data_IF_374543603371
#
_entry.id   IF_374543603371
#
_cell.length_a   1.000
_cell.length_b   1.000
_cell.length_c   1.000
_cell.angle_alpha   90.00
_cell.angle_beta   90.00
_cell.angle_gamma   90.00
#
_symmetry.space_group_name_H-M   'P 1'
#
loop_
_entity.id
_entity.type
_entity.pdbx_description
1 polymer ?
#
# COMPACT_ATOMS: atom_id res chain seq x y z
N UNK A 1 7.01 -8.98 18.14
CA UNK A 1 7.79 -7.74 18.12
C UNK A 1 7.36 -7.13 16.51
N UNK A 2 6.56 -5.92 16.84
CA UNK A 2 6.39 -5.16 15.62
C UNK A 2 7.65 -4.58 14.99
N UNK A 3 6.76 -5.03 12.89
CA UNK A 3 7.87 -4.14 12.09
C UNK A 3 6.98 -3.04 11.25
N UNK A 4 7.48 -1.66 11.06
CA UNK A 4 6.51 -0.76 10.57
C UNK A 4 7.54 -0.74 9.23
N UNK A 5 6.32 -0.20 7.85
CA UNK A 5 6.68 0.22 7.08
C UNK A 5 5.73 1.43 6.56
N UNK A 6 5.88 2.21 5.91
CA UNK A 6 4.73 3.05 4.84
C UNK A 6 5.63 3.22 3.86
N UNK A 7 4.65 4.01 2.92
CA UNK A 7 4.48 4.29 1.28
C UNK A 7 3.74 5.29 1.71
N UNK A 8 4.85 6.30 1.19
CA UNK A 8 4.36 8.19 1.12
C UNK A 8 4.17 8.62 -0.41
N UNK A 9 3.25 9.08 -0.34
CA UNK A 9 2.75 9.57 -1.53
C UNK A 9 2.19 8.79 -3.07
N UNK A 10 2.05 7.54 -2.94
CA UNK A 10 1.19 6.52 -3.96
C UNK A 10 0.09 6.93 -4.64
N UNK A 11 0.78 7.31 -5.80
CA UNK A 11 -0.02 7.81 -7.11
C UNK A 11 -1.31 6.80 -7.15
N UNK A 12 -1.82 6.52 -6.14
CA UNK A 12 -3.37 5.53 -6.42
C UNK A 12 -4.37 6.68 -5.25
N UNK A 13 -5.93 6.38 -6.04
CA UNK A 13 -6.58 6.79 -4.90
C UNK A 13 -7.10 5.80 -3.74
N UNK A 14 -7.62 6.26 -2.68
CA UNK A 14 -7.58 5.69 -1.40
C UNK A 14 -8.86 4.60 -1.50
N UNK A 15 -9.89 4.76 -2.12
CA UNK A 15 -10.73 4.02 -2.43
C UNK A 15 -10.03 2.54 -3.13
N UNK A 16 -9.31 2.51 -4.01
CA UNK A 16 -8.34 1.13 -5.04
C UNK A 16 -8.20 0.74 -3.95
N UNK A 17 -6.72 1.66 -3.43
CA UNK A 17 -6.10 1.10 -2.22
C UNK A 17 -6.33 0.35 -0.81
N UNK A 18 -7.56 0.58 -0.42
CA UNK A 18 -8.33 -0.16 0.65
C UNK A 18 -9.01 -1.36 0.18
N UNK A 19 -9.31 -0.98 -1.43
CA UNK A 19 -9.70 -2.61 -1.52
C UNK A 19 -8.55 -3.71 -1.29
N UNK A 20 -7.20 -3.13 -1.90
CA UNK A 20 -6.05 -4.10 -1.48
C UNK A 20 -5.84 -4.52 -0.25
N UNK A 21 -6.01 -3.27 0.31
CA UNK A 21 -5.42 -3.55 1.83
C UNK A 21 -6.12 -4.20 2.59
N UNK A 22 -7.56 -4.09 2.49
CA UNK A 22 -8.68 -5.35 3.12
C UNK A 22 -8.34 -6.40 2.77
N UNK A 23 -8.29 -7.07 1.54
CA UNK A 23 -8.10 -8.64 1.26
C UNK A 23 -6.75 -8.92 2.01
N UNK A 24 -5.68 -8.05 2.23
CA UNK A 24 -4.59 -9.16 2.65
C UNK A 24 -4.37 -8.61 4.04
N UNK A 25 -5.35 -7.61 4.87
CA UNK A 25 -5.52 -7.62 6.64
C UNK A 25 -5.46 -8.70 7.32
N UNK A 26 -4.95 -8.74 8.18
CA UNK A 26 -4.58 -10.88 9.14
C UNK A 26 -4.42 -11.91 8.00
N UNK A 27 -3.74 -11.13 7.21
CA UNK A 27 -3.53 -13.04 6.29
C UNK A 27 -1.71 -12.97 6.81
N UNK A 28 -1.00 -14.56 6.66
CA UNK A 28 0.01 -14.58 6.77
C UNK A 28 0.95 -13.90 5.60
N UNK A 29 2.12 -13.25 6.11
CA UNK A 29 2.85 -12.58 5.01
C UNK A 29 2.47 -13.23 3.79
N UNK A 30 3.59 -14.53 3.82
CA UNK A 30 3.58 -15.55 2.41
C UNK A 30 2.43 -15.49 2.11
N UNK A 31 1.22 -15.62 2.17
CA UNK A 31 -0.04 -15.85 1.76
C UNK A 31 -0.36 -14.42 1.48
N UNK A 32 -0.14 -13.26 2.00
CA UNK A 32 -0.26 -11.61 1.18
C UNK A 32 0.46 -12.04 -0.26
N UNK A 33 1.87 -11.98 -0.06
CA UNK A 33 2.57 -11.90 -1.24
C UNK A 33 1.83 -12.86 -2.49
N UNK A 34 1.30 -13.97 -2.40
CA UNK A 34 1.02 -14.82 -3.29
C UNK A 34 -0.47 -14.72 -3.90
N UNK A 35 -1.54 -13.96 -2.97
CA UNK A 35 -2.55 -13.15 -3.13
C UNK A 35 -2.27 -11.98 -4.32
N UNK A 36 -1.30 -11.05 -3.74
CA UNK A 36 -1.24 -9.61 -4.47
C UNK A 36 -0.28 -10.46 -5.77
N UNK A 37 0.71 -11.33 -5.80
CA UNK A 37 1.13 -11.68 -6.91
C UNK A 37 -0.11 -11.72 -8.28
N UNK A 38 -1.01 -12.75 -8.07
CA UNK A 38 -2.07 -12.87 -8.86
C UNK A 38 -2.93 -11.52 -9.03
N UNK A 39 -3.46 -11.02 -8.33
CA UNK A 39 -4.01 -9.52 -8.44
C UNK A 39 -3.69 -8.99 -9.52
N UNK A 40 -4.60 -8.13 -10.42
CA UNK A 40 -4.34 -7.61 -11.67
C UNK A 40 -4.14 -5.76 -11.16
N UNK A 41 -4.24 -5.30 -10.12
CA UNK A 41 -4.96 -4.22 -9.66
C UNK A 41 -3.63 -3.21 -9.34
N UNK A 42 -3.28 -2.26 -10.18
CA UNK A 42 -2.32 -1.17 -9.53
C UNK A 42 -1.69 -1.01 -8.21
N UNK A 43 -2.68 -1.18 -7.42
CA UNK A 43 -2.34 -1.38 -5.78
C UNK A 43 -1.99 -2.17 -5.29
N UNK A 44 -2.38 -3.45 -5.83
CA UNK A 44 -1.29 -4.86 -5.50
C UNK A 44 -0.15 -4.70 -5.73
N UNK A 45 0.56 -4.00 -6.56
CA UNK A 45 2.33 -4.05 -7.12
C UNK A 45 2.51 -3.16 -5.85
N UNK A 46 2.14 -2.52 -5.78
CA UNK A 46 1.90 -0.88 -3.93
C UNK A 46 2.21 -1.78 -3.05
N UNK A 47 0.91 -2.96 -2.82
CA UNK A 47 1.18 -2.96 -1.36
C UNK A 47 2.14 -4.32 -1.22
N UNK A 48 2.18 -5.26 -2.69
CA UNK A 48 3.21 -5.83 -2.59
C UNK A 48 4.29 -5.12 -2.21
N UNK A 49 5.72 -4.67 -2.74
CA UNK A 49 6.44 -3.69 -2.29
C UNK A 49 6.87 -3.56 -1.09
N UNK A 50 5.98 -3.08 -0.76
CA UNK A 50 5.62 -2.81 0.71
C UNK A 50 5.88 -3.58 2.47
N UNK A 51 5.14 -4.61 1.63
CA UNK A 51 5.54 -5.91 2.39
C UNK A 51 6.17 -6.47 2.27
N UNK A 52 7.12 -6.67 1.34
CA UNK A 52 8.38 -6.75 1.04
C UNK A 52 9.77 -5.95 1.58
N UNK A 53 9.64 -4.53 1.87
CA UNK A 53 9.85 -3.87 2.33
C UNK A 53 10.00 -3.99 4.02
N UNK A 54 8.90 -4.32 4.75
CA UNK A 54 8.78 -4.44 5.87
C UNK A 54 9.06 -5.64 5.89
N UNK A 55 9.53 -7.23 5.21
CA UNK A 55 9.87 -8.26 5.55
C UNK A 55 11.63 -7.94 5.65
N UNK A 56 12.38 -6.64 4.41
CA UNK A 56 13.60 -6.81 5.10
C UNK A 56 13.78 -6.20 6.01
N UNK A 57 13.15 -4.90 6.57
CA UNK A 57 13.16 -4.48 8.23
C UNK A 57 13.42 -5.61 9.03
N UNK A 58 12.28 -7.03 8.94
CA UNK A 58 12.44 -7.71 9.97
C UNK A 58 13.58 -8.68 10.05
N UNK A 59 13.92 -9.26 9.02
CA UNK A 59 15.01 -9.66 8.35
C UNK A 59 16.41 -9.00 8.96
N UNK A 60 16.52 -7.11 8.82
CA UNK A 60 17.98 -6.84 9.65
C UNK A 60 17.77 -6.89 11.35
N UNK A 61 16.41 -7.20 11.56
CA UNK A 61 16.28 -7.25 12.97
C UNK A 61 17.16 -8.38 13.59
N UNK A 62 16.69 -9.39 13.26
CA UNK A 62 17.55 -10.79 13.55
C UNK A 62 17.01 -11.88 14.60
N UNK A 63 16.18 -10.97 15.00
CA UNK A 63 14.96 -11.81 16.44
C UNK A 63 14.00 -11.86 16.09
N UNK A 64 13.52 -11.75 14.93
CA UNK A 64 12.20 -12.03 14.45
C UNK A 64 12.09 -12.94 13.42
N UNK A 65 11.34 -13.64 13.47
CA UNK A 65 10.64 -15.21 12.70
C UNK A 65 10.01 -14.81 11.38
N UNK A 66 10.83 -14.33 10.33
CA UNK A 66 10.68 -13.94 9.18
C UNK A 66 9.22 -15.18 9.26
N UNK A 67 9.17 -15.84 9.36
CA UNK A 67 8.05 -17.45 8.55
C UNK A 67 6.83 -17.42 9.25
N UNK A 68 6.87 -16.67 10.42
CA UNK A 68 5.76 -16.83 11.53
C UNK A 68 4.81 -15.19 11.74
N UNK A 69 5.48 -14.21 10.57
CA UNK A 69 4.98 -12.92 10.36
C UNK A 69 3.71 -12.73 10.01
N UNK A 70 2.80 -12.16 10.03
CA UNK A 70 1.46 -11.88 9.46
C UNK A 70 0.62 -10.19 9.29
N UNK A 71 0.01 -9.89 9.20
CA UNK A 71 -0.23 -8.35 8.74
C UNK A 71 -1.12 -7.93 9.88
N UNK A 72 -0.78 -7.81 10.50
CA UNK A 72 -1.45 -7.03 12.04
C UNK A 72 -2.31 -5.75 11.91
N UNK A 73 -1.82 -4.86 10.83
CA UNK A 73 -2.44 -3.49 10.67
C UNK A 73 -2.20 -3.35 9.63
N UNK A 74 -2.96 -2.55 8.44
CA UNK A 74 -2.96 -1.86 7.45
C UNK A 74 -3.76 -0.93 7.17
N UNK A 75 -3.42 0.40 7.11
CA UNK A 75 -4.32 1.44 6.78
C UNK A 75 -3.86 2.29 5.14
N UNK A 76 -5.14 2.65 4.74
CA UNK A 76 -4.86 3.91 4.16
C UNK A 76 -5.28 5.21 3.98
N UNK A 77 -4.47 5.90 4.13
CA UNK A 77 -4.80 7.57 4.49
C UNK A 77 -4.63 8.82 2.91
N UNK A 78 -6.01 9.57 3.06
CA UNK A 78 -5.82 10.08 1.96
C UNK A 78 -4.55 11.25 2.04
N UNK A 79 -3.38 11.49 1.55
CA UNK A 79 -3.16 12.29 0.64
C UNK A 79 -3.59 13.60 0.34
N UNK A 80 -1.95 14.83 0.17
CA UNK A 80 -2.50 15.71 -0.66
C UNK A 80 -3.08 15.15 -2.69
N UNK A 81 -3.55 16.13 -3.03
CA UNK A 81 -4.42 15.92 -4.22
C UNK A 81 -3.57 17.30 -5.12
N UNK A 82 -2.94 16.48 -6.32
CA UNK A 82 -2.20 16.97 -7.36
C UNK A 82 -2.96 17.70 -8.19
N UNK A 83 -3.53 18.69 -8.42
CA UNK A 83 -4.72 19.71 -9.07
C UNK A 83 -3.90 19.81 -11.24
N UNK A 84 -3.96 19.49 -11.55
CA UNK A 84 -3.80 19.66 -12.84
C UNK A 84 -4.88 20.27 -13.72
N UNK A 85 -4.79 20.78 -14.91
CA UNK A 85 -5.33 21.74 -15.59
C UNK A 85 -5.24 20.97 -17.13
N UNK A 86 -6.31 20.46 -17.30
CA UNK A 86 -6.38 19.89 -19.13
C UNK A 86 -7.65 21.40 -19.84
N UNK A 87 -7.12 21.76 -21.05
CA UNK A 87 -7.41 23.02 -22.18
C UNK A 87 -8.54 21.97 -22.53
N UNK A 88 -9.87 22.94 -22.54
CA UNK A 88 -10.92 21.90 -23.60
C UNK A 88 -11.53 23.31 -24.72
N UNK A 89 -12.27 22.36 -25.57
CA UNK A 89 -12.79 23.18 -26.75
C UNK A 89 -13.17 24.40 -26.07
N UNK A 90 -13.33 25.44 -26.70
CA UNK A 90 -13.48 27.04 -26.35
C UNK A 90 -12.74 27.54 -25.02
N UNK A 91 -11.59 27.03 -25.10
CA UNK A 91 -10.95 27.61 -24.16
C UNK A 91 -10.82 27.89 -23.14
N UNK A 92 -11.89 26.60 -22.50
CA UNK A 92 -12.54 26.58 -21.34
C UNK A 92 -11.27 25.29 -21.02
N UNK A 93 -10.68 25.48 -19.88
CA UNK A 93 -9.68 24.84 -18.46
C UNK A 93 -10.56 23.82 -17.54
N UNK A 94 -10.44 22.46 -17.51
CA UNK A 94 -10.86 21.34 -16.88
C UNK A 94 -9.65 21.12 -16.17
N UNK A 95 -10.12 21.14 -14.60
CA UNK A 95 -9.78 20.58 -13.14
C UNK A 95 -9.20 19.16 -13.36
N UNK A 96 -8.50 18.87 -13.14
CA UNK A 96 -8.26 17.28 -13.30
C UNK A 96 -7.54 17.09 -11.54
N UNK A 97 -7.74 16.20 -10.41
CA UNK A 97 -6.93 16.12 -9.19
C UNK A 97 -6.55 15.06 -8.99
N UNK A 98 -5.29 14.01 -8.69
CA UNK A 98 -4.39 13.28 -9.29
C UNK A 98 -4.60 12.55 -7.53
N UNK A 99 -5.54 12.07 -7.28
CA UNK A 99 -5.50 11.19 -5.93
C UNK A 99 -3.87 10.81 -5.49
N UNK A 100 -3.27 11.20 -4.18
CA UNK A 100 -2.45 10.49 -3.72
C UNK A 100 -2.58 9.94 -2.39
N UNK A 101 -2.37 8.83 -1.82
CA UNK A 101 -2.59 7.69 -0.18
C UNK A 101 -1.38 8.10 0.13
N UNK A 102 -1.25 7.85 1.52
CA UNK A 102 -0.18 7.03 2.00
C UNK A 102 -0.82 5.52 3.06
N UNK A 103 -0.46 4.78 2.49
CA UNK A 103 0.33 3.49 3.27
C UNK A 103 0.67 3.28 4.01
N UNK A 104 0.18 2.55 5.63
CA UNK A 104 0.58 2.27 6.49
C UNK A 104 0.58 0.71 7.01
N UNK A 105 1.73 0.37 7.42
CA UNK A 105 1.81 -1.16 7.15
C UNK A 105 2.22 -1.37 8.76
N UNK A 106 1.67 -2.71 9.54
CA UNK A 106 2.80 -2.68 10.70
C UNK A 106 2.56 -4.58 10.21
N UNK A 107 3.60 -5.13 10.32
CA UNK A 107 3.74 -6.78 10.56
C UNK A 107 4.03 -6.93 12.22
N UNK A 108 3.78 -8.33 12.54
CA UNK A 108 3.99 -8.74 13.96
C UNK A 108 3.88 -10.68 13.70
N UNK A 109 4.62 -10.60 15.04
CA UNK A 109 4.37 -12.20 15.04
C UNK A 109 3.34 -12.80 15.70
N UNK A 110 3.18 -13.95 15.25
CA UNK A 110 1.98 -14.66 15.81
C UNK A 110 2.21 -15.28 16.95
#
# INVERSE_FOLDING_TARGET
MEVKASLNYARIGCQKARLVADIVRGQDVNQAIRTLTFMKQKGAGLVKKLIESAVANAENKKVIDVDNLYVKHISVDMGPSIKRFRPRAQGRASEIKRKISHINLILDEK
#
